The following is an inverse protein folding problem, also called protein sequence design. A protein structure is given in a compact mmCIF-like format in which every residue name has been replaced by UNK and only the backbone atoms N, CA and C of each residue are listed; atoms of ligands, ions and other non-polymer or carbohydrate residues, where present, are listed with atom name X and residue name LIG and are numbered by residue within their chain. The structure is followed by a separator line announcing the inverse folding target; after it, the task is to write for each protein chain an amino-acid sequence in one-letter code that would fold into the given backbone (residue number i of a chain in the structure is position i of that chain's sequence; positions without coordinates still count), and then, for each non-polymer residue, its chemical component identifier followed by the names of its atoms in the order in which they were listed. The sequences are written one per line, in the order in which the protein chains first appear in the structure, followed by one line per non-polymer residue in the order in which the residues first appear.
data_IF_840093700932
#
_entry.id   IF_840093700932
#
_cell.length_a   1.000
_cell.length_b   1.000
_cell.length_c   1.000
_cell.angle_alpha   90.00
_cell.angle_beta   90.00
_cell.angle_gamma   90.00
#
_symmetry.space_group_name_H-M   'P 1'
#
loop_
_entity.id
_entity.type
_entity.pdbx_description
1 polymer ?
#
# COMPACT_ATOMS: atom_id res chain seq x y z
N UNK A 1 15.00 -24.07 -20.25
CA UNK A 1 15.23 -22.87 -20.37
C UNK A 1 14.45 -22.02 -20.27
N UNK A 2 13.60 -21.83 -19.23
CA UNK A 2 12.48 -20.68 -18.92
C UNK A 2 12.92 -19.08 -19.55
N UNK A 3 11.80 -18.64 -20.47
CA UNK A 3 12.40 -17.87 -20.70
C UNK A 3 11.92 -16.72 -19.65
N UNK A 4 12.85 -15.82 -19.29
CA UNK A 4 12.57 -14.94 -18.16
C UNK A 4 11.14 -14.27 -18.78
N UNK A 5 9.93 -13.79 -18.29
CA UNK A 5 9.12 -13.18 -18.78
C UNK A 5 9.84 -11.70 -18.83
N UNK A 6 9.72 -11.15 -20.08
CA UNK A 6 10.24 -9.63 -20.50
C UNK A 6 9.14 -8.66 -19.44
N UNK A 7 9.73 -8.40 -18.60
CA UNK A 7 8.89 -7.03 -17.55
C UNK A 7 7.67 -6.58 -18.05
N UNK A 8 6.76 -7.00 -17.88
CA UNK A 8 5.18 -6.57 -18.56
C UNK A 8 5.23 -4.68 -17.93
N UNK A 9 5.57 -4.09 -18.45
CA UNK A 9 5.13 -2.51 -18.14
C UNK A 9 3.54 -2.59 -17.88
N UNK A 10 3.10 -2.24 -16.73
CA UNK A 10 2.05 -1.44 -16.05
C UNK A 10 2.00 0.03 -16.32
N UNK A 11 0.42 0.16 -16.97
CA UNK A 11 0.19 0.96 -17.23
C UNK A 11 -1.25 1.36 -16.76
N UNK A 12 -1.14 3.05 -16.06
CA UNK A 12 -2.11 3.33 -15.60
C UNK A 12 -2.88 4.32 -15.59
N UNK A 13 -3.73 4.99 -15.47
CA UNK A 13 -4.57 6.14 -15.82
C UNK A 13 -5.27 6.69 -14.56
N UNK A 14 -4.52 7.53 -13.81
CA UNK A 14 -4.76 8.05 -12.75
C UNK A 14 -5.99 9.89 -12.73
N UNK A 15 -7.14 9.67 -12.48
CA UNK A 15 -8.12 10.30 -12.93
C UNK A 15 -8.92 11.06 -11.38
N UNK A 16 -8.83 12.53 -11.60
CA UNK A 16 -9.27 13.60 -10.49
C UNK A 16 -8.14 14.52 -10.62
N UNK A 17 -8.53 15.24 -9.76
CA UNK A 17 -7.77 16.73 -9.41
C UNK A 17 -6.60 16.53 -8.34
N UNK A 18 -5.56 16.72 -9.26
CA UNK A 18 -4.11 16.91 -7.56
C UNK A 18 -3.78 17.97 -6.97
N UNK A 19 -5.27 18.34 -6.53
CA UNK A 19 -5.57 19.37 -5.53
C UNK A 19 -5.43 19.08 -4.00
N UNK A 20 -4.75 19.55 -3.47
CA UNK A 20 -4.69 18.79 -2.13
C UNK A 20 -3.33 18.29 -1.74
N UNK A 21 -2.64 18.56 -1.32
CA UNK A 21 -1.60 17.94 -0.53
C UNK A 21 -1.82 16.24 -0.43
N UNK A 22 -2.88 15.57 -0.56
CA UNK A 22 -3.07 14.16 -0.24
C UNK A 22 -3.25 13.85 -1.59
N UNK A 23 -3.76 14.44 -2.50
CA UNK A 23 -3.79 14.05 -3.51
C UNK A 23 -2.81 14.09 -4.75
N UNK A 24 -2.27 14.96 -4.15
CA UNK A 24 -0.45 15.33 -5.03
C UNK A 24 0.36 14.10 -4.79
N UNK A 25 0.39 13.66 -3.43
CA UNK A 25 1.34 13.28 -2.74
C UNK A 25 0.69 11.66 -4.06
N UNK A 26 -0.46 11.34 -3.71
CA UNK A 26 -1.13 10.07 -4.74
C UNK A 26 -0.77 9.98 -6.22
N UNK A 27 -0.95 10.72 -6.33
CA UNK A 27 -0.02 11.05 -8.14
C UNK A 27 1.15 10.71 -7.89
N UNK A 28 2.03 11.84 -6.96
CA UNK A 28 3.50 11.35 -7.53
C UNK A 28 3.85 9.80 -6.55
N UNK A 29 3.12 9.34 -6.12
CA UNK A 29 3.09 7.75 -5.59
C UNK A 29 2.80 6.86 -6.75
N UNK A 30 1.23 6.93 -7.61
CA UNK A 30 1.06 6.06 -8.72
C UNK A 30 1.95 6.77 -9.84
N UNK A 31 2.79 7.38 -10.06
CA UNK A 31 4.03 7.61 -11.01
C UNK A 31 5.26 7.13 -10.90
N UNK A 32 5.49 7.01 -9.20
CA UNK A 32 6.56 6.19 -9.26
C UNK A 32 6.63 4.44 -9.18
N UNK A 33 5.01 4.15 -9.35
CA UNK A 33 4.88 2.94 -9.05
C UNK A 33 4.44 2.25 -10.75
N UNK A 34 4.38 3.18 -12.20
CA UNK A 34 3.57 2.42 -13.13
C UNK A 34 4.29 3.52 -14.18
N UNK A 35 4.06 3.26 -15.31
CA UNK A 35 3.39 4.00 -16.57
C UNK A 35 2.25 4.52 -16.65
N UNK A 36 2.01 5.77 -15.66
CA UNK A 36 1.06 6.48 -15.03
C UNK A 36 1.11 7.28 -16.02
N UNK A 37 -0.02 8.10 -16.53
CA UNK A 37 -0.60 9.19 -17.00
C UNK A 37 -2.49 9.46 -16.09
N UNK A 38 -1.69 11.07 -15.62
CA UNK A 38 -3.23 11.76 -15.27
C UNK A 38 -3.66 12.95 -15.81
N UNK A 39 -4.80 12.65 -15.56
CA UNK A 39 -6.21 13.96 -16.55
C UNK A 39 -6.72 13.77 -15.17
N UNK A 40 -7.23 15.44 -15.34
CA UNK A 40 -8.42 15.78 -14.11
C UNK A 40 -9.51 15.47 -14.11
N UNK A 41 -10.61 14.65 -14.85
CA UNK A 41 -11.68 14.53 -14.96
C UNK A 41 -11.80 13.22 -15.92
N UNK A 42 -13.19 12.60 -15.76
CA UNK A 42 -13.58 11.55 -16.91
C UNK A 42 -14.06 11.51 -17.91
N UNK A 43 -14.45 13.16 -17.97
CA UNK A 43 -14.10 13.31 -19.24
C UNK A 43 -13.44 13.54 -20.35
N UNK A 44 -12.23 13.71 -19.65
CA UNK A 44 -10.88 13.79 -20.29
C UNK A 44 -10.40 12.21 -20.78
N UNK A 45 -10.52 11.78 -19.08
CA UNK A 45 -10.23 10.12 -19.36
C UNK A 45 -10.51 9.30 -20.50
N UNK A 46 -11.93 9.72 -20.49
CA UNK A 46 -12.42 9.10 -22.05
C UNK A 46 -11.90 8.60 -23.07
N UNK A 47 -11.03 9.70 -23.78
CA UNK A 47 -10.57 10.18 -24.92
C UNK A 47 -9.01 9.17 -24.78
N UNK A 48 -8.68 8.94 -23.61
CA UNK A 48 -7.39 8.26 -22.75
C UNK A 48 -7.43 7.04 -23.17
N UNK A 49 -8.57 6.14 -22.07
CA UNK A 49 -8.85 4.73 -22.59
C UNK A 49 -9.08 4.10 -24.19
N UNK A 50 -9.54 5.25 -24.58
CA UNK A 50 -10.36 4.60 -25.95
C UNK A 50 -9.04 4.96 -27.03
N UNK A 51 -7.94 5.51 -26.95
CA UNK A 51 -6.74 5.77 -28.13
C UNK A 51 -5.73 4.34 -27.27
N UNK A 52 -5.68 4.48 -25.55
CA UNK A 52 -4.76 3.41 -24.93
C UNK A 52 -5.61 2.87 -23.64
N UNK A 53 -5.31 1.75 -24.08
CA UNK A 53 -6.65 0.99 -22.99
C UNK A 53 -5.63 0.44 -21.77
N UNK A 54 -6.13 1.11 -20.32
CA UNK A 54 -4.95 1.05 -19.39
C UNK A 54 -5.24 -0.33 -18.62
N UNK A 55 -4.26 -1.00 -17.87
CA UNK A 55 -4.58 -1.82 -17.16
C UNK A 55 -5.28 -1.69 -15.99
N UNK A 56 -4.49 -0.37 -15.14
CA UNK A 56 -5.09 -0.14 -14.08
C UNK A 56 -6.12 1.34 -14.35
N UNK A 57 -7.14 2.06 -13.36
CA UNK A 57 -7.69 3.08 -13.56
C UNK A 57 -7.80 3.84 -11.96
N UNK A 58 -6.92 4.25 -11.55
CA UNK A 58 -7.01 5.06 -10.26
C UNK A 58 -7.82 6.15 -9.96
N UNK A 59 -9.39 6.13 -9.55
CA UNK A 59 -10.22 7.45 -9.25
C UNK A 59 -9.63 8.31 -7.75
N UNK A 60 -9.04 9.08 -8.27
CA UNK A 60 -8.47 10.05 -7.12
C UNK A 60 -9.78 10.77 -6.31
N UNK A 61 -10.30 10.29 -5.13
CA UNK A 61 -11.58 10.92 -4.50
C UNK A 61 -11.04 11.93 -3.50
N UNK A 62 -10.88 13.27 -3.62
CA UNK A 62 -10.43 14.25 -2.54
C UNK A 62 -11.81 14.21 -1.57
N UNK A 63 -13.08 14.07 -2.16
CA UNK A 63 -14.32 14.25 -1.35
C UNK A 63 -15.51 13.02 -1.88
N UNK A 64 -16.07 12.84 -0.76
CA UNK A 64 -17.31 12.16 -0.54
C UNK A 64 -18.77 12.22 -1.84
N UNK A 65 -18.40 11.18 -2.72
CA UNK A 65 -19.65 11.59 -3.86
C UNK A 65 -19.13 12.33 -4.96
N UNK A 66 -17.90 12.34 -4.90
CA UNK A 66 -16.89 13.71 -6.02
C UNK A 66 -16.98 12.65 -7.59
N UNK A 67 -17.43 11.26 -7.79
CA UNK A 67 -17.41 10.68 -8.93
C UNK A 67 -18.44 9.68 -8.84
N UNK A 68 -19.81 10.29 -10.16
CA UNK A 68 -21.33 9.67 -10.20
C UNK A 68 -20.48 8.27 -10.68
N UNK A 69 -21.24 7.38 -9.95
CA UNK A 69 -21.47 5.45 -9.92
C UNK A 69 -21.52 5.29 -11.91
N UNK A 70 -22.78 6.35 -12.48
CA UNK A 70 -22.73 6.08 -14.06
C UNK A 70 -21.59 6.00 -14.69
N UNK A 71 -20.80 7.44 -14.51
CA UNK A 71 -19.68 7.73 -15.19
C UNK A 71 -18.68 6.83 -15.36
N UNK A 72 -18.04 6.15 -14.02
CA UNK A 72 -17.37 4.67 -13.57
C UNK A 72 -18.00 3.81 -14.46
N UNK A 73 -19.13 3.67 -14.38
CA UNK A 73 -19.28 2.70 -15.28
C UNK A 73 -19.43 2.46 -16.37
N UNK A 74 -19.31 4.12 -17.36
CA UNK A 74 -19.31 4.41 -18.76
C UNK A 74 -17.76 4.53 -18.53
N UNK A 75 -17.15 4.38 -18.13
CA UNK A 75 -15.34 4.33 -18.51
C UNK A 75 -15.43 2.83 -18.20
N UNK A 76 -15.28 1.88 -17.52
CA UNK A 76 -15.37 0.60 -17.24
C UNK A 76 -15.91 0.02 -18.56
N UNK A 77 -16.95 0.46 -19.12
CA UNK A 77 -17.05 -0.15 -20.49
C UNK A 77 -16.52 -0.17 -21.55
N UNK A 78 -15.50 1.17 -21.61
CA UNK A 78 -14.62 1.28 -22.39
C UNK A 78 -13.72 0.83 -22.34
N UNK A 79 -13.07 0.24 -21.10
CA UNK A 79 -11.82 -0.98 -20.34
C UNK A 79 -12.24 -1.64 -19.79
N UNK A 80 -13.11 -2.73 -20.41
CA UNK A 80 -13.81 -3.71 -18.96
C UNK A 80 -12.46 -4.70 -18.54
N UNK A 81 -10.99 -4.70 -18.92
CA UNK A 81 -10.16 -5.39 -18.45
C UNK A 81 -9.76 -4.52 -17.31
N UNK A 82 -9.54 -3.11 -17.15
CA UNK A 82 -8.97 -2.57 -16.46
C UNK A 82 -9.50 -2.51 -14.84
N UNK A 83 -8.55 -2.90 -14.02
CA UNK A 83 -8.52 -2.78 -12.74
C UNK A 83 -9.18 -1.51 -12.27
N UNK A 84 -10.36 -1.35 -11.71
CA UNK A 84 -10.73 -0.21 -10.78
C UNK A 84 -10.41 -0.20 -9.86
N UNK A 85 -9.31 1.23 -9.11
CA UNK A 85 -9.00 1.50 -7.97
C UNK A 85 -9.59 2.82 -7.72
N UNK A 86 -10.24 3.20 -6.46
CA UNK A 86 -10.44 4.45 -5.69
C UNK A 86 -9.32 5.07 -4.88
N UNK A 87 -8.81 5.77 -4.88
CA UNK A 87 -7.81 6.36 -3.89
C UNK A 87 -8.71 7.48 -3.38
N UNK A 88 -8.95 7.16 -2.21
CA UNK A 88 -9.63 7.89 -0.72
C UNK A 88 -8.69 8.96 -0.68
N UNK A 89 -8.31 10.61 -0.23
CA UNK A 89 -8.15 11.26 0.17
C UNK A 89 -8.98 11.33 1.51
N UNK A 90 -8.10 12.41 2.59
CA UNK A 90 -8.81 12.21 4.01
C UNK A 90 -9.95 12.94 4.28
N UNK A 91 -10.47 13.02 3.78
CA UNK A 91 -12.33 13.80 3.40
C UNK A 91 -13.00 12.84 3.21
N UNK A 92 -12.39 11.58 2.75
CA UNK A 92 -13.40 10.55 1.89
C UNK A 92 -12.97 9.28 2.74
N UNK A 93 -12.42 9.17 3.20
CA UNK A 93 -11.82 7.42 3.78
C UNK A 93 -13.70 7.31 4.72
N UNK A 94 -14.15 7.82 5.65
CA UNK A 94 -15.16 8.18 6.41
C UNK A 94 -16.05 7.63 5.85
N UNK A 95 -16.37 7.40 4.15
CA UNK A 95 -17.65 7.50 3.40
C UNK A 95 -17.93 5.94 3.55
N UNK A 96 -17.43 5.19 4.05
CA UNK A 96 -17.58 3.55 4.54
C UNK A 96 -18.58 3.80 5.82
N UNK A 97 -18.12 4.56 6.67
CA UNK A 97 -18.98 4.64 7.72
C UNK A 97 -20.84 5.45 7.60
N UNK A 98 -20.51 6.37 6.34
CA UNK A 98 -21.57 7.23 7.03
C UNK A 98 -22.10 7.77 5.47
N UNK A 99 -22.03 7.19 4.13
CA UNK A 99 -21.93 7.24 2.95
C UNK A 99 -22.60 6.37 2.09
N UNK A 100 -22.71 6.55 1.18
CA UNK A 100 -22.69 5.43 -0.69
C UNK A 100 -21.53 5.10 -1.39
N UNK A 101 -20.25 4.31 -0.55
CA UNK A 101 -18.77 4.16 -1.34
C UNK A 101 -19.97 3.42 -2.91
N UNK A 102 -18.98 3.84 -3.69
CA UNK A 102 -18.79 3.59 -5.21
C UNK A 102 -18.24 1.72 -5.05
N UNK A 103 -19.39 1.23 -5.58
CA UNK A 103 -19.33 -0.18 -6.11
C UNK A 103 -18.80 -0.60 -7.17
N UNK A 104 -18.01 -1.86 -6.96
CA UNK A 104 -17.22 -2.58 -7.87
C UNK A 104 -15.37 -1.80 -7.87
N UNK A 105 -14.86 -1.07 -7.18
CA UNK A 105 -13.68 -1.07 -6.64
C UNK A 105 -13.01 -1.48 -6.03
N UNK A 106 -11.81 -1.42 -6.19
CA UNK A 106 -11.10 -1.46 -5.30
C UNK A 106 -10.33 0.05 -4.59
N UNK A 107 -10.85 0.17 -3.03
CA UNK A 107 -10.32 0.51 -2.30
C UNK A 107 -9.27 1.32 -1.48
N UNK A 108 -8.38 1.80 -1.76
CA UNK A 108 -7.26 2.25 -0.83
C UNK A 108 -7.03 3.74 -0.39
N UNK A 109 -6.55 3.83 0.64
CA UNK A 109 -6.20 5.34 1.15
C UNK A 109 -4.96 5.88 0.71
N UNK A 110 -5.18 7.39 0.16
CA UNK A 110 -4.21 7.84 0.08
C UNK A 110 -2.64 7.91 0.56
N UNK A 111 -2.08 7.57 1.68
CA UNK A 111 -1.37 7.46 2.83
C UNK A 111 -1.06 5.65 2.68
N UNK A 112 -1.78 4.84 2.44
CA UNK A 112 -1.45 3.23 1.93
C UNK A 112 -1.12 3.07 0.83
N UNK A 113 -1.38 4.15 -0.69
CA UNK A 113 -0.66 3.69 -1.88
C UNK A 113 0.25 3.18 -2.03
N UNK A 114 1.75 4.17 -1.20
CA UNK A 114 3.30 2.85 -1.36
C UNK A 114 3.55 1.88 -1.06
N UNK A 115 2.36 0.93 -0.51
CA UNK A 115 2.52 -0.08 -0.38
C UNK A 115 1.33 -1.20 -0.47
N UNK A 116 0.02 -0.95 -0.62
CA UNK A 116 -0.77 -1.05 -0.96
C UNK A 116 -1.05 -1.70 -2.11
N UNK A 117 -0.60 -0.82 -3.26
CA UNK A 117 -0.60 -1.57 -4.56
C UNK A 117 0.70 -2.37 -4.95
N UNK A 118 1.79 -1.92 -4.42
CA UNK A 118 3.01 -2.85 -4.52
C UNK A 118 3.18 -4.46 -4.54
N UNK A 119 2.35 -4.98 -3.64
CA UNK A 119 2.03 -6.27 -4.03
C UNK A 119 1.47 -6.58 -5.10
N UNK A 120 0.09 -5.93 -5.49
CA UNK A 120 -0.35 -5.81 -7.03
C UNK A 120 0.17 -5.17 -8.01
N UNK A 121 1.43 -4.60 -8.14
CA UNK A 121 2.28 -4.38 -9.20
C UNK A 121 3.23 -5.88 -8.98
N UNK A 122 3.84 -6.75 -7.96
CA UNK A 122 4.62 -7.74 -8.26
C UNK A 122 3.70 -8.36 -8.49
N UNK A 123 2.59 -8.62 -8.23
CA UNK A 123 1.55 -9.76 -8.70
C UNK A 123 1.66 -10.10 -10.16
N UNK A 124 1.35 -8.44 -10.53
CA UNK A 124 1.19 -8.35 -12.10
C UNK A 124 1.98 -8.67 -12.68
N UNK A 125 3.53 -8.32 -12.41
CA UNK A 125 5.09 -8.65 -12.93
C UNK A 125 5.35 -10.24 -12.88
N UNK A 126 4.69 -10.69 -12.04
CA UNK A 126 5.04 -11.88 -11.37
C UNK A 126 4.04 -13.23 -12.31
N UNK A 127 2.85 -12.40 -12.73
CA UNK A 127 1.92 -13.03 -13.30
C UNK A 127 1.21 -14.11 -11.98
N UNK A 128 1.27 -13.29 -10.88
CA UNK A 128 0.91 -14.37 -9.56
C UNK A 128 -0.57 -13.97 -9.31
N UNK A 129 -1.51 -14.54 -8.55
CA UNK A 129 -2.91 -14.05 -8.05
C UNK A 129 -2.39 -12.53 -7.56
N UNK A 130 -3.93 -11.95 -7.87
CA UNK A 130 -3.89 -10.53 -6.69
C UNK A 130 -4.76 -9.98 -6.12
N UNK A 131 -5.45 -9.30 -5.47
CA UNK A 131 -6.36 -8.77 -4.93
C UNK A 131 -7.16 -8.01 -5.73
N UNK A 132 -6.71 -7.49 -6.92
CA UNK A 132 -7.78 -6.92 -7.81
C UNK A 132 -7.63 -7.75 -9.06
N UNK A 133 -7.49 -8.85 -9.14
CA UNK A 133 -7.92 -9.91 -10.24
C UNK A 133 -9.62 -10.02 -9.89
N UNK A 134 -10.07 -9.90 -8.64
CA UNK A 134 -11.35 -10.70 -7.93
C UNK A 134 -12.51 -10.18 -8.26
N UNK A 135 -13.34 -10.16 -8.89
CA UNK A 135 -14.34 -9.83 -9.63
C UNK A 135 -14.78 -8.35 -8.84
N UNK A 136 -15.72 -7.46 -9.99
CA UNK A 136 -16.18 -6.43 -9.07
C UNK A 136 -17.23 -6.66 -8.15
N UNK A 137 -18.13 -7.79 -7.93
CA UNK A 137 -18.81 -7.97 -7.03
C UNK A 137 -18.72 -8.27 -5.93
N UNK A 138 -17.11 -8.18 -5.80
CA UNK A 138 -16.39 -9.63 -4.40
C UNK A 138 -16.63 -8.20 -3.22
N UNK A 139 -16.73 -8.15 -2.32
CA UNK A 139 -16.99 -7.60 -1.08
C UNK A 139 -15.83 -7.21 -0.21
N UNK A 140 -15.09 -6.46 0.50
CA UNK A 140 -14.40 -6.21 0.98
C UNK A 140 -13.85 -7.73 2.23
N UNK A 141 -14.84 -8.34 2.44
CA UNK A 141 -14.72 -9.54 3.38
C UNK A 141 -13.76 -10.49 2.55
N UNK A 142 -14.72 -11.03 0.73
CA UNK A 142 -13.81 -11.71 -0.39
C UNK A 142 -12.71 -11.18 -0.36
N UNK A 143 -12.14 -10.13 -0.70
CA UNK A 143 -10.63 -9.53 -1.10
C UNK A 143 -9.88 -9.90 0.41
N UNK A 144 -10.60 -9.55 1.15
CA UNK A 144 -9.08 -10.15 2.52
C UNK A 144 -9.56 -11.84 2.82
N UNK A 145 -10.33 -12.33 2.52
CA UNK A 145 -10.64 -13.95 2.60
C UNK A 145 -9.34 -14.66 1.45
N UNK A 146 -9.37 -13.88 0.37
CA UNK A 146 -9.06 -14.69 -1.05
C UNK A 146 -7.17 -13.93 -0.81
N UNK A 147 -7.36 -12.84 -0.01
CA UNK A 147 -5.70 -12.23 0.44
C UNK A 147 -4.97 -13.43 1.14
N UNK A 148 -6.12 -13.91 2.27
CA UNK A 148 -5.80 -14.48 3.69
C UNK A 148 -5.62 -16.06 2.66
N UNK A 149 -5.70 -16.56 1.78
CA UNK A 149 -5.86 -17.51 1.03
C UNK A 149 -4.59 -17.76 0.05
N UNK A 150 -4.36 -16.64 -0.56
CA UNK A 150 -3.14 -16.28 -1.11
C UNK A 150 -1.86 -16.42 -0.52
N UNK A 151 -1.83 -15.64 0.74
CA UNK A 151 -0.48 -15.40 1.78
C UNK A 151 -0.27 -16.50 2.57
N UNK A 152 -1.61 -17.42 2.95
CA UNK A 152 -1.80 -18.38 3.82
C UNK A 152 -0.52 -18.78 3.68
N UNK A 153 0.75 -19.45 4.37
CA UNK A 153 2.12 -19.88 4.15
C UNK A 153 1.64 -21.33 3.40
N UNK A 154 1.78 -21.57 2.60
CA UNK A 154 1.74 -22.61 1.61
C UNK A 154 2.64 -23.52 2.13
N UNK A 155 2.55 -24.35 3.74
CA UNK A 155 3.35 -25.06 3.90
C UNK A 155 3.05 -26.75 3.34
N UNK A 156 3.94 -26.39 2.17
CA UNK A 156 4.59 -27.91 2.09
C UNK A 156 5.48 -27.93 2.35
N UNK A 157 5.65 -28.70 3.58
CA UNK A 157 7.26 -28.20 4.18
C UNK A 157 8.65 -28.92 3.34
N UNK A 158 8.56 -29.12 1.65
CA UNK A 158 8.94 -30.00 0.87
C UNK A 158 9.98 -28.92 0.05
N UNK A 159 9.41 -26.90 0.13
CA UNK A 159 10.60 -26.46 -0.67
C UNK A 159 10.50 -25.39 -0.45
N UNK A 160 10.61 -25.22 0.82
CA UNK A 160 10.79 -24.03 1.66
C UNK A 160 12.55 -23.78 1.34
N UNK A 161 13.48 -22.94 0.79
CA UNK A 161 15.13 -22.95 0.86
C UNK A 161 15.47 -22.99 2.08
N UNK A 162 16.03 -23.43 2.85
CA UNK A 162 16.40 -24.16 3.67
C UNK A 162 18.04 -23.07 3.99
N UNK A 163 17.42 -22.14 4.22
CA UNK A 163 18.30 -20.76 3.84
C UNK A 163 17.86 -19.87 5.64
N UNK A 164 18.22 -20.61 6.68
CA UNK A 164 17.79 -20.66 8.25
C UNK A 164 18.02 -19.01 8.38
N UNK A 165 17.51 -17.94 7.84
CA UNK A 165 17.67 -17.05 8.32
C UNK A 165 16.16 -16.14 9.31
N UNK A 166 16.19 -16.62 9.80
CA UNK A 166 14.99 -16.01 10.70
C UNK A 166 14.21 -14.95 10.56
N UNK A 167 13.26 -14.73 9.93
CA UNK A 167 12.78 -13.51 9.37
C UNK A 167 12.06 -12.90 10.85
N UNK A 168 12.85 -11.74 11.01
CA UNK A 168 12.87 -11.13 12.39
C UNK A 168 12.45 -9.43 12.24
N UNK A 169 11.95 -8.96 12.65
CA UNK A 169 11.75 -7.76 12.20
C UNK A 169 11.45 -6.86 14.25
N UNK A 170 11.47 -5.53 14.56
CA UNK A 170 12.36 -4.88 15.44
C UNK A 170 10.54 -3.87 15.89
N UNK A 171 9.89 -3.92 16.70
CA UNK A 171 8.69 -3.25 16.83
C UNK A 171 8.94 -2.12 17.95
N UNK A 172 9.04 -1.10 17.80
CA UNK A 172 9.46 -0.02 18.44
C UNK A 172 7.60 0.41 19.11
N UNK A 173 7.39 0.46 20.29
CA UNK A 173 6.01 0.50 20.82
C UNK A 173 6.24 1.28 22.45
N UNK A 174 5.15 1.94 22.58
CA UNK A 174 5.55 2.59 24.41
C UNK A 174 4.55 1.93 25.07
N UNK A 175 3.65 1.55 24.90
CA UNK A 175 2.86 0.38 25.14
C UNK A 175 2.62 -1.26 24.84
N UNK A 176 2.96 -2.03 25.45
CA UNK A 176 2.39 -3.38 24.93
C UNK A 176 1.15 -4.22 23.93
N UNK A 177 0.20 -3.68 24.51
CA UNK A 177 -0.76 -4.01 23.65
C UNK A 177 -0.98 -3.65 22.33
N UNK A 178 0.01 -2.68 22.10
CA UNK A 178 0.03 -2.04 20.35
C UNK A 178 1.36 -2.67 20.02
N UNK A 179 2.59 -3.01 20.75
CA UNK A 179 3.24 -4.09 20.06
C UNK A 179 2.74 -5.85 19.97
N UNK A 180 1.76 -6.41 20.90
CA UNK A 180 1.41 -7.70 21.17
C UNK A 180 -0.02 -7.37 19.57
N UNK A 181 -0.45 -5.90 19.53
CA UNK A 181 -1.63 -6.72 18.27
C UNK A 181 -0.58 -6.50 16.81
N UNK A 182 0.51 -5.91 16.61
CA UNK A 182 1.20 -5.65 15.42
C UNK A 182 2.52 -7.14 15.63
N UNK A 183 2.32 -8.04 16.43
CA UNK A 183 3.17 -8.80 16.91
C UNK A 183 2.40 -10.34 16.33
N UNK A 184 1.14 -9.83 16.53
CA UNK A 184 0.36 -11.35 15.57
C UNK A 184 -0.18 -11.08 14.65
N UNK A 185 -0.20 -10.36 13.33
CA UNK A 185 -0.31 -9.95 11.79
C UNK A 185 1.25 -10.05 11.83
N UNK A 186 2.41 -10.10 12.22
CA UNK A 186 3.67 -10.63 11.74
C UNK A 186 3.47 -12.20 11.85
N UNK A 187 3.63 -12.76 12.99
CA UNK A 187 3.34 -14.29 13.48
C UNK A 187 2.65 -14.48 12.06
N UNK A 188 1.36 -14.51 11.65
CA UNK A 188 0.31 -14.49 10.59
C UNK A 188 1.29 -14.61 9.46
N UNK A 189 1.90 -13.58 9.53
CA UNK A 189 2.92 -13.23 8.08
C UNK A 189 3.89 -14.22 7.96
N UNK A 190 4.11 -14.86 8.98
CA UNK A 190 5.33 -15.81 8.65
C UNK A 190 6.94 -15.33 9.82
N UNK A 191 6.75 -13.78 10.27
CA UNK A 191 7.92 -12.84 10.92
C UNK A 191 8.02 -13.15 12.39
N UNK A 192 9.28 -13.19 12.90
CA UNK A 192 9.44 -13.00 14.24
C UNK A 192 9.11 -11.64 14.84
N UNK A 193 8.82 -11.48 16.19
CA UNK A 193 9.09 -9.34 16.52
C UNK A 193 9.77 -9.67 17.81
N UNK A 194 10.09 -8.71 17.99
CA UNK A 194 10.74 -8.19 19.31
C UNK A 194 9.92 -6.37 19.61
N UNK A 195 9.88 -6.63 21.00
CA UNK A 195 9.41 -5.54 21.70
C UNK A 195 10.50 -4.11 22.31
N UNK A 196 10.61 -3.93 21.65
CA UNK A 196 11.27 -2.36 21.97
C UNK A 196 10.51 -0.76 22.47
N UNK A 197 10.61 -0.48 23.97
CA UNK A 197 9.80 0.02 24.59
C UNK A 197 10.03 1.85 24.09
N UNK A 198 11.46 1.95 24.33
CA UNK A 198 12.15 3.21 23.89
C UNK A 198 12.90 3.44 22.55
N UNK A 199 12.82 4.24 22.11
CA UNK A 199 13.52 4.69 20.75
C UNK A 199 14.78 4.93 20.61
N UNK A 200 15.62 5.28 22.07
CA UNK A 200 17.05 5.23 22.23
C UNK A 200 17.65 3.49 22.12
N UNK A 201 16.71 2.82 22.66
CA UNK A 201 17.09 1.39 22.34
C UNK A 201 16.83 1.11 20.95
N UNK A 202 16.18 1.76 20.13
CA UNK A 202 16.46 1.38 18.52
C UNK A 202 17.19 1.94 17.94
N UNK A 203 18.35 2.45 18.48
CA UNK A 203 19.19 3.45 17.18
C UNK A 203 20.44 2.31 16.85
N UNK A 204 20.57 0.60 17.87
CA UNK A 204 21.66 0.11 17.83
C UNK A 204 21.29 -1.27 16.97
N UNK A 205 19.86 -1.23 16.54
CA UNK A 205 19.06 -2.50 15.94
C UNK A 205 19.30 -2.39 14.40
N UNK A 206 19.95 -3.98 14.26
CA UNK A 206 20.46 -4.61 12.75
C UNK A 206 19.29 -5.27 12.70
N UNK A 207 19.03 -5.10 11.02
CA UNK A 207 17.59 -5.39 10.12
C UNK A 207 16.20 -4.56 10.80
N UNK A 208 15.51 -5.02 9.84
CA UNK A 208 14.26 -4.53 9.61
C UNK A 208 13.20 -3.57 10.91
N UNK A 209 12.60 -2.08 10.90
CA UNK A 209 12.84 -1.77 11.68
C UNK A 209 10.91 -1.05 12.01
N UNK A 210 10.32 -1.59 12.69
CA UNK A 210 8.76 -0.90 12.73
C UNK A 210 8.42 -0.25 13.50
N UNK A 211 8.03 1.24 13.70
CA UNK A 211 7.94 1.98 14.44
C UNK A 211 6.73 2.30 14.60
N UNK A 212 6.12 2.17 15.93
CA UNK A 212 4.46 2.51 15.79
C UNK A 212 4.31 3.42 16.67
N UNK A 213 4.11 4.83 16.42
CA UNK A 213 4.00 5.97 16.93
C UNK A 213 3.54 6.87 17.09
N UNK A 214 2.56 7.09 18.20
CA UNK A 214 1.18 8.05 18.29
C UNK A 214 1.27 9.21 17.58
N UNK A 215 2.15 9.89 17.38
CA UNK A 215 2.71 11.92 17.23
C UNK A 215 4.40 11.53 16.95
N UNK A 216 4.49 12.06 15.08
CA UNK A 216 5.45 12.05 14.39
C UNK A 216 5.74 13.44 14.55
N UNK A 217 7.05 14.10 15.04
CA UNK A 217 7.65 15.35 14.97
C UNK A 217 8.78 15.79 13.75
N UNK A 218 9.02 16.69 13.41
CA UNK A 218 10.34 16.71 12.14
C UNK A 218 11.78 16.77 13.10
N UNK A 219 11.49 17.05 14.28
CA UNK A 219 12.72 16.59 15.22
C UNK A 219 13.04 15.58 15.30
N UNK A 220 12.11 14.64 15.35
CA UNK A 220 12.34 12.98 15.85
C UNK A 220 12.92 12.32 14.23
N UNK A 221 12.26 13.05 12.68
CA UNK A 221 12.23 12.80 11.63
C UNK A 221 13.97 13.20 11.42
N UNK A 222 14.62 14.20 11.71
CA UNK A 222 15.99 14.64 12.22
C UNK A 222 16.75 13.92 12.43
N UNK A 223 16.84 12.99 13.61
CA UNK A 223 17.45 12.78 14.59
C UNK A 223 17.70 11.03 13.80
N UNK A 224 16.33 10.64 13.52
CA UNK A 224 16.11 9.48 13.08
C UNK A 224 17.02 9.49 11.47
N UNK A 225 17.12 10.66 10.56
CA UNK A 225 17.36 10.11 9.30
C UNK A 225 19.10 9.83 9.21
N UNK A 226 19.50 9.46 10.54
CA UNK A 226 21.00 8.38 10.44
C UNK A 226 20.71 6.94 10.95
N UNK A 227 19.32 6.61 11.20
CA UNK A 227 18.88 5.41 12.09
C UNK A 227 19.04 4.48 10.96
N UNK A 228 19.45 3.09 11.24
CA UNK A 228 18.80 2.60 10.27
C UNK A 228 19.02 2.43 8.74
N UNK A 229 20.22 3.41 8.30
CA UNK A 229 20.26 3.74 6.75
C UNK A 229 20.41 2.69 6.20
N UNK A 230 20.66 1.05 6.25
CA UNK A 230 20.85 0.14 5.34
C UNK A 230 19.70 -1.17 5.71
N UNK A 231 18.84 -0.34 6.44
CA UNK A 231 17.35 -1.25 7.24
C UNK A 231 16.61 -0.64 7.02
N UNK A 232 15.46 -1.16 6.64
CA UNK A 232 13.73 -0.94 6.38
C UNK A 232 13.60 -0.56 7.19
N UNK A 233 13.10 0.73 7.20
CA UNK A 233 12.08 1.33 8.30
C UNK A 233 10.76 2.14 8.27
N UNK A 234 9.81 1.37 8.87
CA UNK A 234 8.68 1.79 8.65
C UNK A 234 8.14 2.25 9.53
N UNK A 235 7.47 3.53 9.80
CA UNK A 235 6.52 4.57 10.86
C UNK A 235 5.07 4.07 10.75
N UNK A 236 4.65 3.35 11.55
CA UNK A 236 2.93 3.94 11.79
C UNK A 236 2.39 4.83 12.59
N UNK A 237 1.30 5.49 11.67
CA UNK A 237 1.17 6.93 12.49
C UNK A 237 -1.02 6.62 12.49
N UNK A 238 -1.65 7.62 13.50
CA UNK A 238 -3.53 7.52 13.73
C UNK A 238 -3.53 8.07 12.08
N UNK A 239 -2.85 9.31 12.01
CA UNK A 239 -3.17 10.11 10.78
C UNK A 239 -2.11 10.78 10.17
N UNK A 240 -1.88 10.20 9.08
CA UNK A 240 -0.30 10.39 8.52
C UNK A 240 -1.24 11.99 7.43
N UNK A 241 -0.36 12.99 8.03
CA UNK A 241 -0.10 14.20 7.08
C UNK A 241 0.57 14.43 5.77
N UNK A 242 -0.15 14.61 4.63
CA UNK A 242 0.69 14.67 3.70
C UNK A 242 2.13 15.14 3.65
N UNK A 243 2.04 16.78 4.42
CA UNK A 243 3.39 17.26 4.91
C UNK A 243 4.59 15.85 5.39
N UNK A 244 3.93 15.61 6.75
CA UNK A 244 4.73 14.81 7.84
C UNK A 244 4.63 13.60 6.59
N UNK A 245 4.19 12.88 5.95
CA UNK A 245 4.67 11.81 4.96
C UNK A 245 5.87 12.19 3.97
N UNK A 246 6.05 13.03 3.51
CA UNK A 246 7.03 13.63 2.50
C UNK A 246 8.14 14.10 3.03
N UNK A 247 7.84 14.60 4.35
CA UNK A 247 9.40 15.03 5.51
C UNK A 247 9.88 13.44 6.21
N UNK A 248 9.05 11.94 6.36
CA UNK A 248 9.49 11.31 6.67
C UNK A 248 10.24 10.22 5.46
N UNK A 249 9.67 10.70 4.32
CA UNK A 249 10.21 9.75 2.99
C UNK A 249 12.12 10.06 2.89
N UNK A 250 11.61 11.24 2.99
CA UNK A 250 13.29 12.58 2.66
C UNK A 250 14.55 11.85 3.99
N UNK A 251 13.61 11.61 4.95
CA UNK A 251 14.82 11.13 6.19
C UNK A 251 14.89 9.45 5.80
N UNK A 252 14.16 8.90 4.86
CA UNK A 252 14.78 7.33 4.32
C UNK A 252 13.71 6.56 4.97
N UNK A 253 12.53 6.91 5.52
CA UNK A 253 11.55 6.02 6.19
C UNK A 253 10.16 5.96 5.42
N UNK A 254 9.52 4.97 6.03
CA UNK A 254 8.30 4.54 5.12
C UNK A 254 7.17 4.54 6.06
N UNK A 255 6.13 4.78 5.52
CA UNK A 255 5.49 5.61 6.49
C UNK A 255 3.45 4.80 6.24
N UNK A 256 2.87 4.17 6.83
CA UNK A 256 1.47 4.21 6.94
C UNK A 256 0.40 4.44 8.50
N UNK A 257 -0.80 4.61 7.94
CA UNK A 257 -1.75 5.08 8.81
C UNK A 257 -2.21 3.84 9.56
N UNK A 258 -2.58 3.79 10.44
CA UNK A 258 -3.40 3.18 11.25
C UNK A 258 -4.78 3.09 10.81
N UNK A 259 -5.51 1.67 10.53
CA UNK A 259 -4.82 0.07 11.02
C UNK A 259 -3.91 -0.08 9.66
N UNK A 260 -3.11 -0.90 10.19
CA UNK A 260 -2.33 -1.84 9.11
C UNK A 260 -3.23 -2.85 9.17
N UNK A 261 -3.29 -3.32 7.59
CA UNK A 261 -3.41 -4.65 7.70
C UNK A 261 -2.40 -5.67 7.65
N UNK A 262 -2.40 -6.89 8.03
CA UNK A 262 -1.34 -7.86 8.01
C UNK A 262 -0.72 -7.96 7.12
N UNK A 263 -1.40 -7.67 5.35
CA UNK A 263 -1.26 -8.08 4.32
C UNK A 263 0.06 -6.75 3.97
N UNK A 264 -0.37 -5.16 4.63
CA UNK A 264 0.58 -4.43 4.35
C UNK A 264 1.97 -4.63 4.79
N UNK A 265 1.95 -4.90 6.04
CA UNK A 265 3.45 -5.30 6.83
C UNK A 265 4.37 -6.28 6.10
N UNK A 266 3.54 -7.68 5.70
CA UNK A 266 4.02 -8.80 5.40
C UNK A 266 4.80 -7.91 3.64
N UNK A 267 3.85 -7.39 2.83
CA UNK A 267 4.36 -6.69 1.90
C UNK A 267 4.91 -6.05 1.87
N UNK A 268 5.19 -4.96 2.85
CA UNK A 268 6.76 -4.39 3.26
C UNK A 268 7.83 -4.93 3.71
N UNK A 269 7.76 -6.10 4.62
CA UNK A 269 9.13 -6.37 5.50
C UNK A 269 10.22 -7.18 4.17
N UNK A 270 8.51 -7.74 3.24
CA UNK A 270 9.58 -9.30 2.19
C UNK A 270 9.49 -8.22 1.06
N UNK A 271 9.20 -7.13 0.65
CA UNK A 271 9.85 -6.63 -0.87
C UNK A 271 11.26 -5.66 -0.29
N UNK A 272 11.02 -5.00 0.97
CA UNK A 272 12.18 -4.31 1.55
C UNK A 272 13.66 -4.93 1.93
N UNK A 273 13.06 -6.59 2.14
CA UNK A 273 14.48 -7.24 2.83
C UNK A 273 14.94 -7.86 1.19
N UNK A 274 14.06 -8.11 0.25
CA UNK A 274 14.84 -8.87 -0.94
C UNK A 274 15.50 -8.16 -1.74
N UNK A 275 15.59 -6.71 -1.55
CA UNK A 275 15.99 -5.20 -1.83
C UNK A 275 17.22 -5.00 -1.07
N UNK A 276 17.67 -5.58 -0.04
CA UNK A 276 18.52 -4.70 1.18
C UNK A 276 19.44 -5.42 1.02
#
# INVERSE_FOLDING_TARGET
MIDRPTTRSLRLLAIGTAQGDDMRFAVEQLESLADCRHVPSIGDATSVVQADAPHWICLLQSRTGQFAPRDVESLHQIAPLARLILVVGQWSEGETRSGTPLAGVFRVAWHHLPYGLLWERAAWEGGIPSRLALPRTSRLVDRVESYAQMNAPNRSKRDAPSNDGERSLVIVADHREAFESLAESCRAAGWSSRWLRSTDAARDVGGPLVWIWGAWSEEFAREAAGWHRDAPSLILTDFPRAAACGAIRRAGWDIAGRPLDDTYLAAWAGLRADHA
#
